data_IF_374055091909
#
_entry.id   IF_374055091909
#
_cell.length_a   1.000
_cell.length_b   1.000
_cell.length_c   1.000
_cell.angle_alpha   90.00
_cell.angle_beta   90.00
_cell.angle_gamma   90.00
#
_symmetry.space_group_name_H-M   'P 1'
#
loop_
_entity.id
_entity.type
_entity.pdbx_description
1 polymer ?
#
# COMPACT_ATOMS: atom_id res chain seq x y z
N UNK A 1 -2.09 21.57 8.82
CA UNK A 1 -3.30 20.71 9.00
C UNK A 1 -3.51 19.59 9.00
N UNK A 2 -3.59 18.23 10.00
CA UNK A 2 -3.52 16.62 9.21
C UNK A 2 -5.11 16.89 8.79
N UNK A 3 -4.97 15.82 8.03
CA UNK A 3 -5.97 15.34 7.04
C UNK A 3 -7.03 14.46 7.88
N UNK A 4 -7.93 14.27 7.96
CA UNK A 4 -8.82 13.04 9.01
C UNK A 4 -9.30 12.25 7.42
N UNK A 5 -9.06 11.04 7.59
CA UNK A 5 -10.32 10.01 6.94
C UNK A 5 -11.27 9.13 7.70
N UNK A 6 -12.46 9.68 8.16
CA UNK A 6 -13.30 8.81 9.13
C UNK A 6 -14.11 7.70 8.91
N UNK A 7 -14.03 7.25 7.38
CA UNK A 7 -14.13 6.38 7.11
C UNK A 7 -13.71 5.54 6.06
N UNK A 8 -13.29 4.31 5.79
CA UNK A 8 -12.71 3.71 4.80
C UNK A 8 -12.86 2.23 4.89
N UNK A 9 -13.19 1.11 3.26
CA UNK A 9 -12.35 0.35 3.70
C UNK A 9 -11.23 -0.29 2.90
N UNK A 10 -10.54 -1.48 3.63
CA UNK A 10 -9.44 -1.84 3.06
C UNK A 10 -9.33 -3.43 2.50
N UNK A 11 -8.74 -3.51 1.38
CA UNK A 11 -8.14 -4.90 0.59
C UNK A 11 -6.75 -5.02 1.08
N UNK A 12 -6.29 -5.74 1.39
CA UNK A 12 -4.60 -5.63 1.52
C UNK A 12 -4.03 -7.27 1.24
N UNK A 13 -2.81 -7.42 0.75
CA UNK A 13 -1.95 -8.46 0.78
C UNK A 13 -0.76 -8.22 0.68
N UNK A 14 0.33 -9.24 1.40
CA UNK A 14 1.61 -9.24 1.70
C UNK A 14 2.33 -10.56 0.95
N UNK A 15 3.58 -9.69 0.10
CA UNK A 15 4.04 -10.47 -0.64
C UNK A 15 5.26 -10.61 -0.73
N UNK A 16 6.58 -12.50 -0.13
CA UNK A 16 7.19 -12.49 -0.22
C UNK A 16 7.97 -12.21 -1.83
N UNK A 17 9.39 -10.90 -1.99
CA UNK A 17 9.81 -10.90 -2.95
C UNK A 17 11.72 -11.27 -2.98
N UNK A 18 11.96 -11.66 -3.65
CA UNK A 18 13.14 -10.93 -4.09
C UNK A 18 13.64 -9.39 -3.46
N UNK A 19 15.05 -9.59 -2.36
CA UNK A 19 15.03 -8.21 -1.85
C UNK A 19 15.87 -7.31 -2.40
N UNK A 20 16.64 -7.54 -3.53
CA UNK A 20 17.75 -7.23 -4.64
C UNK A 20 16.87 -6.85 -5.55
N UNK A 21 15.95 -7.57 -6.03
CA UNK A 21 14.71 -6.74 -7.16
C UNK A 21 13.89 -5.66 -6.37
N UNK A 22 13.42 -6.01 -5.46
CA UNK A 22 12.97 -5.14 -4.68
C UNK A 22 13.28 -3.48 -4.53
N UNK A 23 14.81 -3.72 -4.11
CA UNK A 23 15.68 -2.62 -3.71
C UNK A 23 16.33 -1.75 -5.21
N UNK A 24 16.13 -2.43 -6.15
CA UNK A 24 16.45 -2.02 -7.75
C UNK A 24 14.66 -1.30 -8.19
N UNK A 25 13.58 -1.74 -7.93
CA UNK A 25 12.69 -0.97 -8.40
C UNK A 25 12.49 0.51 -7.28
N UNK A 26 12.86 0.49 -6.41
CA UNK A 26 13.35 1.53 -5.67
C UNK A 26 14.33 2.14 -5.43
N UNK A 27 15.65 2.04 -5.99
CA UNK A 27 16.73 3.02 -6.16
C UNK A 27 16.53 4.02 -6.21
N UNK A 28 16.19 5.00 -6.80
CA UNK A 28 15.76 6.24 -7.23
C UNK A 28 15.25 6.87 -5.82
N UNK A 29 15.14 5.98 -5.19
CA UNK A 29 14.47 6.91 -3.53
C UNK A 29 15.78 7.53 -2.68
N UNK A 30 16.44 6.44 -3.08
CA UNK A 30 17.60 6.37 -2.24
C UNK A 30 16.94 5.46 -0.22
N UNK A 31 15.90 4.88 -0.43
CA UNK A 31 15.31 4.18 0.60
C UNK A 31 16.21 3.18 0.41
N UNK A 32 16.26 2.20 1.91
CA UNK A 32 16.69 0.69 2.13
C UNK A 32 15.36 -0.23 2.36
N UNK A 33 15.48 -1.08 1.00
CA UNK A 33 14.67 -1.98 1.69
C UNK A 33 14.68 -2.91 2.44
N UNK A 34 13.43 -3.06 3.79
CA UNK A 34 13.81 -3.83 5.04
C UNK A 34 13.93 -5.57 4.38
N UNK A 35 14.67 -5.92 4.88
CA UNK A 35 15.23 -7.76 4.61
C UNK A 35 14.77 -8.06 6.09
N UNK A 36 13.81 -9.16 5.88
CA UNK A 36 13.30 -9.76 6.45
C UNK A 36 13.44 -11.05 6.86
N UNK A 37 14.69 -11.88 5.60
CA UNK A 37 15.10 -12.62 5.71
C UNK A 37 16.45 -12.45 4.61
N UNK A 38 17.18 -13.33 4.98
CA UNK A 38 18.27 -13.31 3.17
C UNK A 38 17.54 -12.98 1.93
N UNK A 39 17.95 -12.03 1.52
CA UNK A 39 17.31 -11.84 -0.20
C UNK A 39 15.69 -11.75 -0.40
N UNK A 40 14.76 -11.60 1.24
CA UNK A 40 13.81 -11.49 1.11
C UNK A 40 13.05 -10.42 1.79
N UNK A 41 12.69 -9.21 0.47
CA UNK A 41 11.67 -8.44 1.36
C UNK A 41 10.52 -8.31 1.29
N UNK A 42 9.22 -7.34 1.38
CA UNK A 42 8.06 -7.56 1.73
C UNK A 42 7.77 -6.29 0.44
N UNK A 43 6.60 -6.64 -0.20
CA UNK A 43 5.60 -5.75 -0.96
C UNK A 43 4.24 -6.48 -0.68
N UNK A 44 3.86 -4.33 -0.16
CA UNK A 44 2.29 -5.22 0.27
C UNK A 44 1.33 -4.30 -0.98
N UNK A 45 0.16 -4.82 -1.88
CA UNK A 45 0.03 -4.66 -2.53
C UNK A 45 -1.69 -3.88 -1.56
N UNK A 46 -2.44 -2.75 -1.87
CA UNK A 46 -3.38 -2.79 -0.98
C UNK A 46 -4.77 -1.84 -2.24
N UNK A 47 -5.83 -1.89 -2.42
CA UNK A 47 -6.65 -0.89 -2.65
C UNK A 47 -7.54 -0.51 -0.96
N UNK A 48 -7.72 1.01 -0.88
CA UNK A 48 -8.42 1.40 -0.45
C UNK A 48 -9.74 1.88 -0.79
N UNK A 49 -10.89 2.17 -0.29
CA UNK A 49 -11.96 2.70 -0.81
C UNK A 49 -12.15 3.75 0.47
N UNK A 50 -11.78 5.07 0.21
CA UNK A 50 -12.48 6.11 1.24
C UNK A 50 -13.69 6.80 1.26
N UNK A 51 -14.65 6.32 2.47
CA UNK A 51 -15.69 6.95 2.08
C UNK A 51 -16.76 8.36 2.57
N UNK A 52 -15.26 8.34 3.96
CA UNK A 52 -15.64 9.74 4.43
C UNK A 52 -14.31 10.24 4.63
N UNK A 53 -13.99 11.41 4.79
CA UNK A 53 -12.79 12.29 4.77
C UNK A 53 -12.43 13.54 4.50
N UNK A 54 -12.09 14.54 4.65
CA UNK A 54 -11.28 15.65 4.05
C UNK A 54 -11.32 15.94 2.71
N UNK A 55 -10.72 14.71 2.15
CA UNK A 55 -10.75 14.73 0.64
C UNK A 55 -11.91 13.88 -0.08
N UNK A 56 -12.70 13.66 0.52
CA UNK A 56 -13.94 13.20 -0.28
C UNK A 56 -13.80 11.62 -0.84
N UNK A 57 -14.70 11.04 -1.33
CA UNK A 57 -14.90 9.89 -1.65
C UNK A 57 -13.94 9.41 -2.50
N UNK A 58 -13.23 8.31 -2.72
CA UNK A 58 -12.11 7.64 -3.74
C UNK A 58 -11.76 6.56 -3.57
N UNK A 59 -11.39 6.10 -4.86
CA UNK A 59 -10.69 4.92 -4.49
C UNK A 59 -8.85 5.02 -4.74
N UNK A 60 -8.38 4.07 -4.31
CA UNK A 60 -6.44 4.37 -4.27
C UNK A 60 -6.07 2.95 -4.32
N UNK A 61 -5.09 2.30 -5.03
CA UNK A 61 -4.40 1.25 -5.28
C UNK A 61 -3.35 1.59 -4.95
N UNK A 62 -2.59 0.79 -4.02
CA UNK A 62 -1.30 1.53 -3.16
C UNK A 62 -0.22 -0.27 -3.53
N UNK A 63 0.85 0.29 -4.49
CA UNK A 63 2.24 -0.93 -4.69
C UNK A 63 3.53 -0.19 -3.80
N UNK A 64 3.26 -1.15 -2.63
CA UNK A 64 4.26 -0.17 -1.14
C UNK A 64 5.30 -1.12 -0.92
N UNK A 65 6.47 -1.16 -0.96
CA UNK A 65 7.43 -1.44 -0.60
C UNK A 65 8.08 -1.45 1.19
N UNK A 66 8.38 -2.55 1.67
CA UNK A 66 8.54 -2.73 2.93
C UNK A 66 9.93 -1.70 3.24
N UNK A 67 10.72 -0.91 3.91
CA UNK A 67 11.75 -0.23 3.95
C UNK A 67 12.55 0.15 5.21
N UNK A 68 13.54 0.07 5.54
CA UNK A 68 13.55 0.47 6.71
C UNK A 68 14.11 2.22 7.44
N UNK A 69 13.43 2.33 8.38
CA UNK A 69 13.58 4.26 8.56
C UNK A 69 14.68 4.47 8.33
N UNK A 70 15.16 5.61 7.88
CA UNK A 70 16.14 6.90 7.48
C UNK A 70 17.23 6.26 8.26
N UNK A 71 18.46 5.67 7.92
CA UNK A 71 20.10 5.52 8.77
C UNK A 71 19.73 4.13 9.51
N UNK A 72 18.47 3.55 9.38
CA UNK A 72 18.67 1.92 10.13
C UNK A 72 18.89 0.72 9.01
N UNK A 73 19.65 0.00 8.97
CA UNK A 73 20.18 -1.12 8.64
C UNK A 73 19.74 -2.41 9.24
N UNK A 74 18.63 -2.32 10.07
CA UNK A 74 17.84 -4.00 10.47
C UNK A 74 17.51 -4.59 9.67
N UNK A 75 17.64 -6.12 10.09
CA UNK A 75 17.34 -7.01 9.28
C UNK A 75 16.37 -8.13 9.87
N UNK A 76 15.95 -8.69 9.73
CA UNK A 76 15.58 -10.40 10.53
C UNK A 76 13.57 -9.52 10.36
N UNK A 77 12.99 -10.84 11.29
CA UNK A 77 11.75 -10.21 11.10
C UNK A 77 11.24 -9.04 12.46
N UNK A 78 12.17 -8.90 13.24
CA UNK A 78 11.92 -7.26 14.16
C UNK A 78 12.19 -6.55 13.63
N UNK A 79 13.35 -5.97 12.13
CA UNK A 79 12.89 -5.19 11.28
C UNK A 79 11.93 -5.13 10.76
N UNK A 80 10.66 -6.01 10.95
CA UNK A 80 9.20 -5.40 9.75
C UNK A 80 8.57 -4.91 10.97
N UNK A 81 8.78 -5.06 12.29
CA UNK A 81 8.34 -4.47 13.05
C UNK A 81 8.26 -2.44 13.21
N UNK A 82 9.05 -1.82 12.90
CA UNK A 82 9.83 -0.54 12.49
C UNK A 82 9.60 -0.37 10.87
N UNK A 83 9.68 -0.93 10.36
CA UNK A 83 9.59 -0.56 9.08
C UNK A 83 8.56 -0.33 8.45
N UNK A 84 8.81 0.84 7.31
CA UNK A 84 7.70 2.15 6.79
C UNK A 84 7.32 1.09 5.36
N UNK A 85 6.38 2.04 5.11
CA UNK A 85 5.44 1.67 3.74
C UNK A 85 6.21 3.01 2.76
N UNK A 86 7.07 2.15 1.38
CA UNK A 86 7.24 3.28 0.61
C UNK A 86 6.66 3.22 -0.43
N UNK A 87 5.91 3.83 -0.49
CA UNK A 87 4.85 3.78 -1.90
C UNK A 87 5.65 4.36 -3.18
N UNK A 88 5.57 3.37 -3.76
CA UNK A 88 5.91 2.89 -5.14
C UNK A 88 5.23 3.85 -6.38
N UNK A 89 4.10 3.26 -6.35
CA UNK A 89 2.61 4.23 -7.28
C UNK A 89 1.40 3.98 -6.34
N UNK A 90 0.60 4.67 -6.60
CA UNK A 90 -0.54 5.31 -5.75
C UNK A 90 -1.80 5.45 -6.92
N UNK A 91 -2.02 5.20 -7.76
CA UNK A 91 -3.35 5.01 -8.72
C UNK A 91 -4.81 5.56 -7.94
N UNK A 92 -5.02 6.45 -8.41
CA UNK A 92 -6.40 7.00 -7.80
C UNK A 92 -7.54 7.60 -8.82
N UNK A 93 -8.89 7.14 -8.37
CA UNK A 93 -9.72 8.12 -9.54
C UNK A 93 -10.54 8.81 -9.55
N UNK A 94 -10.38 9.90 -8.20
CA UNK A 94 -10.03 11.22 -8.02
C UNK A 94 -9.01 11.99 -8.12
N UNK A 95 -9.25 13.25 -9.03
CA UNK A 95 -8.61 14.41 -9.84
C UNK A 95 -8.38 15.25 -8.76
N UNK A 96 -9.18 15.48 -7.68
CA UNK A 96 -8.74 16.63 -6.52
C UNK A 96 -7.95 15.73 -5.67
N UNK A 97 -8.17 14.45 -5.58
CA UNK A 97 -7.02 13.83 -4.07
C UNK A 97 -5.86 13.43 -4.89
N UNK A 98 -5.60 13.47 -6.60
CA UNK A 98 -4.72 13.30 -7.08
C UNK A 98 -3.73 14.50 -6.62
N UNK A 99 -4.24 15.33 -7.14
CA UNK A 99 -3.40 16.33 -6.68
C UNK A 99 -2.92 16.94 -5.29
N UNK A 100 -4.17 16.75 -4.25
CA UNK A 100 -3.99 17.02 -3.06
C UNK A 100 -2.53 16.13 -2.30
N UNK A 101 -2.54 14.91 -2.81
CA UNK A 101 -1.83 13.69 -2.40
C UNK A 101 -0.46 14.09 -2.83
N UNK A 102 -0.30 15.17 -4.64
CA UNK A 102 0.87 14.80 -4.71
C UNK A 102 1.68 16.04 -4.48
N UNK A 103 0.32 17.63 -4.26
CA UNK A 103 0.78 18.59 -3.49
C UNK A 103 1.10 18.69 -1.81
N UNK A 104 0.15 17.81 -0.54
CA UNK A 104 0.43 17.58 0.35
C UNK A 104 1.83 17.13 0.91
N UNK A 105 1.92 15.57 0.33
CA UNK A 105 2.50 14.72 1.08
C UNK A 105 3.81 14.43 0.08
N UNK A 106 3.81 14.83 -1.73
CA UNK A 106 4.79 14.36 -2.54
C UNK A 106 4.30 12.47 -2.88
N UNK A 107 3.35 12.07 -2.89
CA UNK A 107 2.37 11.18 -3.37
C UNK A 107 2.70 11.10 -4.88
N UNK A 108 3.19 10.08 -5.33
CA UNK A 108 3.43 9.34 -6.93
C UNK A 108 2.17 9.01 -7.68
N UNK A 109 1.03 9.92 -7.18
CA UNK A 109 -0.66 9.47 -7.79
C UNK A 109 -0.53 9.42 -9.44
N UNK A 110 -1.53 9.09 -9.66
CA UNK A 110 -1.54 9.19 -11.14
C UNK A 110 -3.36 9.01 -11.28
N UNK A 111 -4.11 9.41 -12.14
CA UNK A 111 -5.35 9.01 -12.40
C UNK A 111 -5.50 7.38 -13.44
N UNK A 112 -6.27 6.55 -12.44
CA UNK A 112 -7.01 5.62 -12.77
C UNK A 112 -8.37 5.06 -13.07
N UNK A 113 -8.76 4.20 -13.68
CA UNK A 113 -10.09 3.58 -13.40
C UNK A 113 -9.83 2.49 -12.77
N UNK A 114 -11.11 1.97 -11.95
CA UNK A 114 -11.52 1.51 -11.15
C UNK A 114 -12.57 0.94 -11.40
N UNK A 115 -12.40 -0.84 -11.47
CA UNK A 115 -13.44 -1.70 -11.68
C UNK A 115 -13.77 -2.86 -10.54
N UNK A 116 -14.71 -2.65 -9.43
CA UNK A 116 -14.84 -3.52 -8.22
C UNK A 116 -16.06 -4.53 -8.33
N UNK A 117 -15.86 -5.52 -7.91
CA UNK A 117 -16.89 -6.61 -8.06
C UNK A 117 -16.97 -7.12 -6.60
N UNK A 118 -18.21 -6.87 -5.85
CA UNK A 118 -18.31 -6.92 -4.54
C UNK A 118 -19.18 -8.34 -4.38
N UNK A 119 -18.94 -9.55 -3.95
CA UNK A 119 -19.54 -10.75 -4.64
C UNK A 119 -19.50 -11.75 -3.13
N UNK A 120 -19.23 -12.91 -2.97
CA UNK A 120 -18.73 -14.10 -2.40
C UNK A 120 -16.90 -13.83 -2.16
N UNK A 121 -16.90 -13.36 -3.49
CA UNK A 121 -14.75 -13.06 -3.70
C UNK A 121 -14.28 -11.88 -4.10
N UNK A 122 -14.18 -10.71 -3.07
CA UNK A 122 -13.76 -9.75 -3.32
C UNK A 122 -12.74 -9.65 -4.60
N UNK A 123 -12.99 -8.81 -5.60
CA UNK A 123 -11.97 -8.50 -6.57
C UNK A 123 -12.14 -7.00 -7.51
N UNK A 124 -11.00 -5.93 -7.40
CA UNK A 124 -10.85 -5.01 -8.66
C UNK A 124 -9.58 -5.49 -9.49
N UNK A 125 -9.99 -4.17 -10.28
CA UNK A 125 -9.25 -4.15 -11.66
C UNK A 125 -8.93 -2.30 -11.61
N UNK A 126 -7.34 -2.15 -11.75
CA UNK A 126 -6.98 -0.69 -12.25
C UNK A 126 -6.59 -0.65 -13.71
N UNK A 127 -6.95 0.51 -14.18
CA UNK A 127 -6.48 0.60 -15.90
C UNK A 127 -5.96 2.13 -15.45
N UNK A 128 -5.06 2.12 -15.96
CA UNK A 128 -4.31 3.42 -16.46
C UNK A 128 -4.06 3.77 -17.89
N UNK A 129 -4.50 4.89 -18.10
CA UNK A 129 -4.35 4.90 -19.80
C UNK A 129 -5.11 4.49 -20.06
N UNK A 130 -6.31 3.87 -19.98
CA UNK A 130 -7.18 2.81 -20.84
C UNK A 130 -6.42 1.24 -21.08
N UNK A 131 -5.19 1.54 -20.34
CA UNK A 131 -4.81 -0.08 -19.92
C UNK A 131 -5.20 -0.99 -18.83
N UNK A 132 -4.95 -1.65 -18.65
CA UNK A 132 -5.35 -3.01 -17.67
C UNK A 132 -3.82 -2.80 -17.23
N UNK A 133 -3.87 -2.35 -15.80
CA UNK A 133 -2.31 -2.47 -15.01
C UNK A 133 -2.46 -3.98 -14.36
N UNK A 134 -3.06 -3.75 -13.09
CA UNK A 134 -3.20 -4.87 -11.95
C UNK A 134 -4.50 -5.28 -11.48
N UNK A 135 -5.05 -6.30 -11.28
CA UNK A 135 -6.35 -7.21 -10.55
C UNK A 135 -5.76 -7.63 -9.49
N UNK A 136 -7.10 -7.75 -8.14
CA UNK A 136 -6.59 -8.73 -7.19
C UNK A 136 -8.46 -9.56 -7.41
N UNK A 137 -7.65 -10.43 -6.55
CA UNK A 137 -9.01 -11.10 -6.33
C UNK A 137 -8.81 -11.83 -4.47
N UNK A 138 -9.89 -11.52 -3.80
CA UNK A 138 -9.76 -11.91 -2.35
C UNK A 138 -10.30 -12.80 -2.09
N UNK A 139 -9.78 -14.09 -1.39
CA UNK A 139 -10.88 -14.67 -0.60
C UNK A 139 -11.19 -14.47 0.74
N UNK A 140 -12.40 -14.80 0.72
CA UNK A 140 -13.02 -14.55 2.78
C UNK A 140 -11.73 -15.00 3.51
N UNK A 141 -11.41 -14.06 4.64
CA UNK A 141 -10.70 -13.82 5.72
C UNK A 141 -11.24 -14.69 6.83
N UNK A 142 -11.30 -14.64 8.21
CA UNK A 142 -11.75 -15.41 9.55
C UNK A 142 -11.46 -13.89 9.92
N UNK A 143 -12.46 -13.55 10.79
CA UNK A 143 -12.74 -12.11 11.64
C UNK A 143 -11.89 -12.84 12.61
N UNK A 144 -11.20 -11.35 12.74
CA UNK A 144 -10.08 -11.59 13.86
C UNK A 144 -10.82 -10.57 14.98
N UNK A 145 -10.57 -10.92 16.12
CA UNK A 145 -10.83 -9.92 17.91
C UNK A 145 -10.49 -8.81 17.51
N UNK A 146 -11.84 -7.99 17.97
CA UNK A 146 -11.25 -6.07 17.95
C UNK A 146 -10.46 -6.03 18.80
N UNK A 147 -10.04 -6.89 20.08
CA UNK A 147 -9.33 -6.24 21.04
C UNK A 147 -7.76 -6.60 20.29
N UNK A 148 -7.64 -7.41 19.38
CA UNK A 148 -5.86 -7.49 18.74
C UNK A 148 -5.74 -6.22 17.57
N UNK A 149 -7.03 -5.65 17.29
CA UNK A 149 -6.90 -4.27 15.92
C UNK A 149 -7.45 -3.98 16.49
N UNK A 150 -8.21 -3.20 17.73
CA UNK A 150 -8.67 -2.04 17.82
C UNK A 150 -7.48 -0.43 18.22
N UNK A 151 -5.99 -1.18 18.67
CA UNK A 151 -5.14 -0.25 19.11
C UNK A 151 -5.02 1.20 17.96
N UNK A 152 -4.68 1.84 18.05
CA UNK A 152 -3.94 2.89 17.00
C UNK A 152 -2.85 2.48 16.68
N UNK A 153 -2.66 2.34 15.35
CA UNK A 153 -1.33 2.34 14.50
C UNK A 153 -0.36 3.19 14.24
N UNK A 154 0.75 3.69 14.59
CA UNK A 154 1.48 4.50 14.02
C UNK A 154 2.91 3.97 12.94
N UNK A 155 2.37 3.68 11.64
CA UNK A 155 3.43 3.54 10.78
C UNK A 155 4.22 4.81 9.82
N UNK A 156 5.23 4.90 9.34
CA UNK A 156 5.78 5.97 9.17
C UNK A 156 5.39 5.05 7.01
N UNK A 157 5.32 6.65 6.93
CA UNK A 157 5.27 5.92 5.20
C UNK A 157 6.00 7.12 4.34
N UNK A 158 6.34 6.55 3.04
CA UNK A 158 7.82 7.13 2.41
C UNK A 158 7.07 7.33 1.24
N UNK A 159 7.65 8.41 0.41
CA UNK A 159 7.35 9.25 -0.65
C UNK A 159 8.56 9.52 -1.74
N UNK A 160 8.98 9.54 -2.73
CA UNK A 160 9.43 10.43 -3.82
C UNK A 160 8.77 10.64 -4.99
N UNK A 161 9.19 11.51 -4.88
CA UNK A 161 8.96 12.76 -6.11
C UNK A 161 9.51 14.33 -6.51
N UNK A 162 9.91 14.41 -7.47
CA UNK A 162 10.71 15.72 -8.07
C UNK A 162 12.02 15.47 -7.14
N UNK A 163 12.44 14.27 -7.25
CA UNK A 163 13.80 14.56 -6.59
C UNK A 163 14.00 14.48 -5.10
N UNK A 164 12.42 14.25 -4.24
CA UNK A 164 12.66 14.67 -3.00
C UNK A 164 11.65 13.61 -1.97
N UNK A 165 12.85 13.12 -1.45
CA UNK A 165 12.16 11.47 -0.43
C UNK A 165 11.22 12.26 0.97
N UNK A 166 10.21 11.86 1.11
CA UNK A 166 9.41 12.69 2.33
C UNK A 166 8.47 11.76 3.13
N UNK A 167 8.65 11.76 4.32
CA UNK A 167 8.22 11.06 5.27
C UNK A 167 6.86 11.27 5.98
N UNK A 168 5.87 10.95 6.04
CA UNK A 168 4.53 11.00 6.10
C UNK A 168 4.37 9.96 7.68
N UNK A 169 3.71 10.63 8.99
CA UNK A 169 3.24 10.06 9.86
C UNK A 169 2.06 10.23 9.76
N UNK A 170 1.15 9.02 10.31
CA UNK A 170 -0.17 8.68 10.41
C UNK A 170 -0.59 7.86 11.38
N UNK A 171 -1.58 7.85 11.76
CA UNK A 171 -2.43 6.97 12.80
C UNK A 171 -3.69 6.54 12.16
N UNK A 172 -3.39 5.00 11.90
CA UNK A 172 -4.80 4.38 11.51
C UNK A 172 -5.38 3.52 12.69
N UNK A 173 -6.57 3.50 12.68
CA UNK A 173 -7.20 2.24 13.58
C UNK A 173 -8.20 1.58 12.81
N UNK A 174 -8.09 -0.03 12.79
CA UNK A 174 -9.10 -0.80 12.13
C UNK A 174 -9.99 -1.46 12.98
N UNK A 175 -11.52 -1.39 12.19
CA UNK A 175 -12.20 -2.57 12.71
C UNK A 175 -12.49 -3.39 11.41
N UNK A 176 -13.51 -4.85 12.57
CA UNK A 176 -13.84 -5.14 11.10
C UNK A 176 -13.02 -6.16 10.41
N UNK A 177 -11.93 -6.72 10.63
CA UNK A 177 -10.48 -6.97 10.43
C UNK A 177 -11.10 -8.89 10.41
N UNK A 178 -10.59 -9.18 8.78
CA UNK A 178 -10.70 -10.22 8.45
C UNK A 178 -9.61 -10.73 8.09
N UNK A 179 -8.70 -11.95 8.12
CA UNK A 179 -6.98 -12.30 8.18
C UNK A 179 -7.15 -13.77 7.24
N UNK A 180 -6.32 -14.12 6.34
CA UNK A 180 -6.00 -15.28 5.58
C UNK A 180 -4.60 -15.42 5.27
N UNK A 181 -4.08 -16.88 5.66
CA UNK A 181 -3.04 -16.88 4.95
C UNK A 181 -3.54 -17.31 3.55
N UNK A 182 -2.37 -16.43 3.22
CA UNK A 182 -2.26 -16.38 1.58
C UNK A 182 -3.67 -15.60 1.00
N UNK A 183 -4.66 -15.89 0.24
CA UNK A 183 -5.87 -15.56 0.16
C UNK A 183 -5.79 -14.64 -0.97
N UNK A 184 -4.74 -14.14 -1.39
CA UNK A 184 -5.01 -12.89 -2.60
C UNK A 184 -4.39 -13.52 -3.88
N UNK A 185 -5.00 -13.58 -4.63
CA UNK A 185 -4.48 -13.70 -6.40
C UNK A 185 -4.15 -12.28 -7.27
N UNK A 186 -2.88 -12.41 -7.85
CA UNK A 186 -2.88 -11.09 -8.51
C UNK A 186 -2.86 -11.27 -10.00
N UNK A 187 -3.69 -10.63 -10.47
CA UNK A 187 -3.78 -10.48 -12.25
C UNK A 187 -2.67 -9.01 -13.13
N UNK A 188 -2.40 -9.31 -13.72
CA UNK A 188 -1.13 -8.51 -14.11
C UNK A 188 -1.54 -8.16 -16.08
N UNK A 189 -1.96 -6.77 -16.19
CA UNK A 189 -2.02 -6.26 -17.54
C UNK A 189 -0.67 -6.35 -18.12
N UNK A 190 -0.66 -5.42 -19.27
CA UNK A 190 0.45 -4.94 -19.82
C UNK A 190 1.18 -3.44 -20.01
N UNK A 191 0.33 -2.64 -19.23
CA UNK A 191 0.79 -1.78 -18.30
C UNK A 191 2.41 -1.53 -17.77
N UNK A 192 3.35 -0.84 -17.67
CA UNK A 192 4.65 -0.38 -17.10
C UNK A 192 4.78 -1.14 -15.93
N UNK A 193 3.38 -0.97 -14.81
CA UNK A 193 3.84 -1.16 -13.60
C UNK A 193 3.04 -2.58 -13.43
N UNK A 194 2.96 -3.33 -14.40
CA UNK A 194 2.58 -4.83 -13.99
C UNK A 194 3.51 -5.05 -14.81
N UNK A 195 4.76 -4.73 -15.26
CA UNK A 195 6.19 -4.96 -16.08
C UNK A 195 7.20 -5.00 -14.84
N UNK A 196 6.87 -3.97 -13.93
CA UNK A 196 7.37 -4.02 -12.59
C UNK A 196 7.19 -4.99 -11.25
N UNK A 197 5.72 -5.35 -11.40
CA UNK A 197 5.85 -6.60 -10.70
C UNK A 197 5.96 -7.85 -11.04
N UNK A 198 5.73 -8.00 -12.53
CA UNK A 198 6.45 -9.41 -12.73
C UNK A 198 8.11 -9.43 -13.30
N UNK A 199 8.60 -8.20 -12.69
CA UNK A 199 10.09 -8.91 -12.20
C UNK A 199 10.58 -8.71 -11.17
N UNK A 200 9.45 -8.68 -10.02
CA UNK A 200 9.20 -9.35 -8.33
C UNK A 200 9.10 -10.43 -8.89
N UNK A 201 8.95 -11.33 -10.22
CA UNK A 201 8.08 -12.50 -9.78
C UNK A 201 6.64 -12.57 -9.57
N UNK A 202 5.87 -12.22 -9.84
CA UNK A 202 4.35 -11.91 -10.27
C UNK A 202 3.69 -12.17 -11.03
N UNK A 203 2.62 -13.42 -11.60
CA UNK A 203 1.96 -13.11 -10.35
C UNK A 203 2.39 -14.36 -9.15
N UNK A 204 2.31 -14.49 -8.32
CA UNK A 204 2.69 -15.27 -6.71
C UNK A 204 1.51 -15.70 -5.58
N UNK A 205 1.78 -16.53 -4.61
CA UNK A 205 0.97 -16.44 -3.76
C UNK A 205 1.16 -15.22 -2.76
N UNK A 206 0.29 -14.72 -2.26
CA UNK A 206 0.11 -13.91 -0.92
C UNK A 206 0.93 -14.90 0.09
N UNK A 207 1.70 -14.15 1.15
CA UNK A 207 2.04 -14.62 2.15
C UNK A 207 0.84 -14.94 3.25
N UNK A 208 0.16 -13.72 3.32
CA UNK A 208 -1.24 -12.94 4.17
C UNK A 208 -2.14 -12.34 2.96
N UNK A 209 -3.35 -11.88 3.52
CA UNK A 209 -4.19 -11.57 3.15
C UNK A 209 -5.48 -10.73 4.02
N UNK A 210 -5.60 -9.56 4.09
CA UNK A 210 -6.48 -8.79 5.04
C UNK A 210 -7.81 -7.84 4.29
N UNK A 211 -8.97 -7.86 5.32
CA UNK A 211 -9.38 -6.86 5.00
C UNK A 211 -9.69 -6.29 6.20
N UNK A 212 -10.40 -5.07 5.84
CA UNK A 212 -11.08 -4.12 7.37
C UNK A 212 -12.52 -3.61 6.74
N UNK A 213 -13.75 -3.53 7.08
CA UNK A 213 -14.73 -3.23 7.19
C UNK A 213 -14.64 -1.44 7.40
N UNK A 214 -13.93 -0.90 8.53
CA UNK A 214 -13.57 0.41 8.67
C UNK A 214 -12.36 0.56 8.98
N UNK A 215 -11.70 1.97 8.28
CA UNK A 215 -9.82 2.52 8.80
C UNK A 215 -10.74 3.75 9.00
N UNK A 216 -9.81 4.11 10.07
CA UNK A 216 -10.20 5.72 10.54
C UNK A 216 -8.48 6.00 10.25
N UNK A 217 -8.12 7.09 10.08
CA UNK A 217 -6.78 7.67 9.65
C UNK A 217 -6.81 9.05 9.55
N UNK A 218 -5.84 9.38 10.57
CA UNK A 218 -5.30 10.65 9.94
C UNK A 218 -3.99 10.86 9.50
N UNK A 219 -3.59 11.83 8.95
CA UNK A 219 -2.08 12.29 7.96
C UNK A 219 -1.55 13.26 8.71
N UNK A 220 -0.96 13.73 9.01
CA UNK A 220 0.63 14.52 9.29
C UNK A 220 1.07 15.18 8.02
N UNK A 221 1.49 16.51 7.89
CA UNK A 221 2.05 17.21 6.74
C UNK A 221 3.00 15.95 6.66
N UNK A 222 3.55 16.09 5.07
CA UNK A 222 5.05 14.93 5.28
C UNK A 222 6.69 16.05 5.64
N UNK A 223 7.73 15.57 5.94
CA UNK A 223 8.56 15.93 6.35
C UNK A 223 9.83 15.63 4.64
N UNK A 224 10.47 16.77 4.38
CA UNK A 224 12.22 15.94 3.69
C UNK A 224 12.48 15.14 4.73
N UNK A 225 13.18 13.98 4.23
CA UNK A 225 14.21 13.35 4.85
C UNK A 225 15.42 13.56 4.01
N UNK A 226 16.83 13.36 4.88
CA UNK A 226 18.07 13.75 3.76
C UNK A 226 18.87 12.71 3.89
#
# INVERSE_FOLDING_TARGET
>A
MPVQIRSATQHMAMFSVNADAAQRMIDYSGMQVCRYRPRRAVVVLMLMHYVDGDLGEYLEYGTNVMVNPPGSHATGLKALQSAGAFIHHLPVDGAFTCEAGRTIWGYPKVLADFTIRDGHRFSFDVTIDGQFAVGMDFSPGLPVPSALTSKPQVHPTYSHMDGVTRETSGEMTLSGVRYRPGGARVRLGKHPYAEELASLGFPKRAMISSSAENVEMTFADAKEIR
#
